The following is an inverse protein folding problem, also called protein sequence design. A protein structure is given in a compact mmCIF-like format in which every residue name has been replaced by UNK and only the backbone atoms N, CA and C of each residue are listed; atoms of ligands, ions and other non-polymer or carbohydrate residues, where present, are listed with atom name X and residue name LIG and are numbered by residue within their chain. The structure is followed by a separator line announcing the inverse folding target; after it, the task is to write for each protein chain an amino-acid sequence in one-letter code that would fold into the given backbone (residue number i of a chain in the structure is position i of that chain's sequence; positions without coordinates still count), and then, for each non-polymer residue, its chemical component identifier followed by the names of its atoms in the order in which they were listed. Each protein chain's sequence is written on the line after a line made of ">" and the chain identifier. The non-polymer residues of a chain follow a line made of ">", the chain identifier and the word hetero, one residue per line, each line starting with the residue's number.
data_IF_993179429342
#
_entry.id   IF_993179429342
#
_cell.length_a   1.000
_cell.length_b   1.000
_cell.length_c   1.000
_cell.angle_alpha   90.00
_cell.angle_beta   90.00
_cell.angle_gamma   90.00
#
_symmetry.space_group_name_H-M   'P 1'
#
loop_
_entity.id
_entity.type
_entity.pdbx_description
1 polymer ?
#
# COMPACT_ATOMS: atom_id res chain seq x y z
N UNK A 1 15.54 14.14 -0.19
CA UNK A 1 15.68 13.92 -1.74
C UNK A 1 16.55 12.20 -2.04
N UNK A 2 17.49 12.00 -1.61
CA UNK A 2 17.90 10.42 -1.65
C UNK A 2 17.25 9.52 -1.73
N UNK A 3 16.74 9.71 -0.13
CA UNK A 3 15.62 8.70 0.56
C UNK A 3 14.40 8.16 -0.54
N UNK A 4 13.88 9.44 -1.04
CA UNK A 4 12.92 9.47 -1.82
C UNK A 4 12.89 8.83 -3.21
N UNK A 5 14.10 9.10 -3.58
CA UNK A 5 14.39 8.69 -5.24
C UNK A 5 15.06 6.81 -4.80
N UNK A 6 15.59 6.50 -3.25
CA UNK A 6 15.91 4.90 -3.35
C UNK A 6 14.53 4.14 -2.95
N UNK A 7 13.60 4.88 -2.35
CA UNK A 7 12.32 4.26 -2.15
C UNK A 7 11.10 4.23 -3.58
N UNK A 8 11.74 5.40 -4.42
CA UNK A 8 11.51 5.15 -5.85
C UNK A 8 11.27 3.95 -6.51
N UNK A 9 10.57 3.31 -7.35
CA UNK A 9 10.65 2.38 -8.56
C UNK A 9 11.99 2.30 -8.75
N UNK A 10 12.24 3.34 -9.95
CA UNK A 10 13.46 3.50 -10.08
C UNK A 10 14.84 3.16 -9.21
N UNK A 11 14.87 3.84 -8.14
CA UNK A 11 15.71 3.17 -7.22
C UNK A 11 15.87 2.27 -6.57
N UNK A 12 15.03 1.60 -6.73
CA UNK A 12 14.73 -0.59 -6.12
C UNK A 12 15.41 -0.89 -7.53
N UNK A 13 15.36 -0.31 -8.95
CA UNK A 13 15.70 -1.13 -10.14
C UNK A 13 17.40 -0.83 -9.51
N UNK A 14 17.48 0.50 -9.78
CA UNK A 14 19.18 0.51 -9.72
C UNK A 14 19.79 -0.24 -8.60
N UNK A 15 19.02 -0.55 -7.34
CA UNK A 15 19.95 -0.84 -6.01
C UNK A 15 19.67 -2.59 -6.94
N UNK A 16 18.80 -3.11 -7.25
CA UNK A 16 18.86 -4.43 -7.70
C UNK A 16 19.75 -4.65 -8.53
N UNK A 17 20.07 -4.04 -9.66
CA UNK A 17 21.14 -3.96 -10.92
C UNK A 17 22.62 -3.91 -10.10
N UNK A 18 22.62 -2.83 -9.31
CA UNK A 18 24.03 -2.98 -8.76
C UNK A 18 24.37 -3.44 -7.86
N UNK A 19 23.04 -4.70 -7.29
CA UNK A 19 23.76 -5.50 -6.31
C UNK A 19 23.74 -4.72 -4.66
N UNK A 20 22.82 -3.45 -4.49
CA UNK A 20 23.13 -2.89 -3.45
C UNK A 20 24.16 -2.08 -2.90
N UNK A 21 25.21 -1.82 -4.00
CA UNK A 21 25.87 -0.41 -4.03
C UNK A 21 25.58 0.43 -4.22
N UNK A 22 24.60 0.69 -4.67
CA UNK A 22 24.08 2.25 -4.69
C UNK A 22 23.23 2.44 -4.26
N UNK A 23 22.77 3.63 -3.65
CA UNK A 23 21.32 4.25 -2.88
C UNK A 23 21.07 3.22 -1.36
N UNK A 24 22.23 2.76 -0.80
CA UNK A 24 22.38 1.71 0.30
C UNK A 24 21.24 2.41 1.44
N UNK A 25 20.70 1.63 2.25
CA UNK A 25 20.12 1.91 3.66
C UNK A 25 20.82 2.14 4.49
N UNK A 26 20.54 3.08 5.58
CA UNK A 26 21.78 3.14 6.31
C UNK A 26 21.97 1.99 7.17
N UNK A 27 21.33 1.07 7.23
CA UNK A 27 21.77 -0.72 8.02
C UNK A 27 22.58 -0.98 7.02
N UNK A 28 22.85 -0.65 5.57
CA UNK A 28 23.84 -1.51 4.73
C UNK A 28 24.81 -1.29 4.64
N UNK A 29 25.23 -0.33 4.96
CA UNK A 29 26.80 0.67 5.34
C UNK A 29 27.44 0.17 6.01
N UNK A 30 28.48 -0.22 5.77
CA UNK A 30 29.89 -0.87 6.47
C UNK A 30 30.31 0.13 7.52
N UNK A 31 29.82 1.02 7.81
CA UNK A 31 30.38 2.37 8.78
C UNK A 31 28.99 2.27 9.80
N UNK A 32 28.13 1.46 10.25
CA UNK A 32 26.44 1.52 10.34
C UNK A 32 26.85 0.92 11.56
N UNK A 33 26.60 2.11 13.02
CA UNK A 33 26.71 1.47 14.07
C UNK A 33 25.33 1.43 14.52
N UNK A 34 24.75 0.41 14.70
CA UNK A 34 23.48 0.14 15.31
C UNK A 34 23.41 1.02 16.63
N UNK A 35 22.18 1.86 16.68
CA UNK A 35 21.97 3.15 17.70
C UNK A 35 21.43 2.35 18.74
N UNK A 36 22.50 2.34 19.53
CA UNK A 36 22.37 1.61 21.01
C UNK A 36 22.00 2.53 21.85
N UNK A 37 20.90 3.13 21.67
CA UNK A 37 20.68 4.19 22.69
C UNK A 37 19.99 3.75 23.59
N UNK A 38 19.92 2.26 24.03
CA UNK A 38 19.93 1.62 25.36
C UNK A 38 21.05 0.37 25.86
N UNK A 39 22.06 0.74 26.53
CA UNK A 39 22.50 -0.53 26.71
C UNK A 39 21.81 -2.22 26.69
N UNK A 40 22.55 -3.41 26.40
CA UNK A 40 21.93 -4.40 26.18
C UNK A 40 21.62 -4.72 27.49
N UNK A 41 22.50 -4.23 28.69
CA UNK A 41 22.09 -4.29 30.01
C UNK A 41 20.96 -3.96 30.93
N UNK A 42 20.59 -2.90 30.07
CA UNK A 42 19.28 -2.30 30.67
C UNK A 42 17.65 -2.59 29.73
N UNK A 43 18.17 -4.02 29.06
CA UNK A 43 17.12 -4.77 28.28
C UNK A 43 16.06 -5.00 29.83
N UNK A 44 14.80 -5.10 29.34
CA UNK A 44 13.58 -5.61 30.23
C UNK A 44 13.76 -7.01 31.13
N UNK A 45 14.54 -7.85 30.24
CA UNK A 45 14.92 -8.75 30.61
C UNK A 45 16.19 -9.65 30.85
N UNK A 46 17.29 -8.29 31.00
CA UNK A 46 18.80 -8.71 31.82
C UNK A 46 18.75 -7.55 32.94
N UNK A 47 17.76 -7.67 33.68
CA UNK A 47 17.53 -6.92 35.45
C UNK A 47 17.34 -8.29 36.06
N UNK A 48 18.53 -8.37 37.07
CA UNK A 48 18.25 -9.42 38.59
C UNK A 48 17.39 -9.32 39.30
N UNK A 49 16.41 -7.85 38.85
CA UNK A 49 15.27 -7.25 39.61
C UNK A 49 13.85 -7.85 38.87
N UNK A 50 13.44 -8.23 39.80
CA UNK A 50 11.87 -8.39 39.68
C UNK A 50 11.23 -7.64 38.56
N UNK A 51 10.13 -8.29 37.61
CA UNK A 51 9.66 -7.32 37.15
C UNK A 51 8.88 -6.21 37.35
N UNK A 52 9.05 -4.80 36.53
CA UNK A 52 8.07 -3.67 37.38
C UNK A 52 6.88 -4.50 37.96
N UNK A 53 6.33 -3.51 38.66
CA UNK A 53 4.69 -4.16 39.01
C UNK A 53 3.98 -3.45 37.67
N UNK A 54 2.87 -4.47 37.21
CA UNK A 54 1.95 -4.70 36.32
C UNK A 54 1.16 -3.50 36.02
N UNK A 55 1.22 -2.40 36.43
CA UNK A 55 0.83 -1.21 36.08
C UNK A 55 1.95 -0.52 35.15
N UNK A 56 3.19 -0.10 35.54
CA UNK A 56 4.10 0.17 34.81
C UNK A 56 3.80 -0.59 33.26
N UNK A 57 4.02 -1.79 33.17
CA UNK A 57 3.69 -3.09 31.79
C UNK A 57 2.06 -1.82 31.30
N UNK A 58 1.28 -1.87 32.00
CA UNK A 58 0.15 -1.64 31.61
C UNK A 58 0.14 -0.22 30.90
N UNK A 59 0.94 1.18 31.44
CA UNK A 59 1.50 2.04 30.84
C UNK A 59 2.24 1.84 29.44
N UNK A 60 3.42 1.57 30.01
CA UNK A 60 4.64 0.74 28.82
C UNK A 60 3.89 -0.22 27.36
N UNK A 61 2.55 -0.81 27.64
CA UNK A 61 1.80 -1.57 26.75
C UNK A 61 1.16 -0.37 25.75
N UNK A 62 0.62 1.08 26.49
CA UNK A 62 0.35 1.90 26.05
C UNK A 62 1.08 2.73 25.30
N UNK A 63 2.01 2.65 25.13
CA UNK A 63 3.18 3.49 24.34
C UNK A 63 3.84 3.09 22.57
N UNK A 64 2.98 1.90 22.40
CA UNK A 64 2.77 1.18 21.28
C UNK A 64 3.12 2.36 20.24
N UNK A 65 4.08 2.18 19.58
CA UNK A 65 4.30 2.18 18.20
C UNK A 65 4.01 1.00 17.68
N UNK A 66 2.60 0.14 17.04
CA UNK A 66 2.03 -1.08 17.27
C UNK A 66 2.84 -1.85 16.22
N UNK A 67 3.66 -2.95 16.64
CA UNK A 67 4.32 -4.08 16.02
C UNK A 67 2.80 -4.97 15.55
N UNK A 68 2.81 -5.76 14.20
CA UNK A 68 1.58 -6.09 13.42
C UNK A 68 1.05 -7.47 14.27
N UNK A 69 1.22 -7.22 15.41
CA UNK A 69 0.56 -8.71 16.19
C UNK A 69 -0.59 -8.70 16.70
N UNK A 70 -1.87 -8.30 15.92
CA UNK A 70 -3.49 -8.35 16.73
C UNK A 70 -3.87 -6.94 16.86
N UNK A 71 -4.47 -6.71 15.96
CA UNK A 71 -5.75 -6.03 16.05
C UNK A 71 -6.25 -5.97 17.22
N UNK A 72 -6.08 -5.07 18.44
CA UNK A 72 -6.69 -4.44 19.59
C UNK A 72 -7.90 -4.19 19.26
N UNK A 73 -9.37 -4.40 19.50
CA UNK A 73 -10.27 -3.70 19.05
C UNK A 73 -10.34 -1.95 19.54
N UNK A 74 -10.92 -1.36 18.46
CA UNK A 74 -10.31 0.19 19.21
C UNK A 74 -11.75 0.44 20.44
N UNK A 75 -10.71 0.82 21.20
CA UNK A 75 -11.90 1.19 22.41
C UNK A 75 -10.96 2.40 23.10
N UNK A 76 -12.08 3.58 23.76
CA UNK A 76 -11.61 4.46 24.01
C UNK A 76 -10.61 5.24 24.35
N UNK A 77 -10.31 4.08 25.46
CA UNK A 77 -8.77 3.94 26.47
C UNK A 77 -7.76 3.80 25.03
N UNK A 78 -7.71 3.25 24.00
CA UNK A 78 -6.62 3.15 23.13
C UNK A 78 -6.25 4.44 22.30
N UNK A 79 -7.88 4.88 22.51
CA UNK A 79 -7.96 6.65 21.63
C UNK A 79 -6.98 7.55 22.30
N UNK A 80 -7.79 7.58 23.82
CA UNK A 80 -6.76 8.92 24.30
C UNK A 80 -5.19 8.26 25.26
N UNK A 81 -4.50 7.03 24.99
CA UNK A 81 -3.53 7.00 25.06
C UNK A 81 -2.65 7.16 23.78
N UNK A 82 -3.18 7.03 22.64
CA UNK A 82 -2.89 7.60 21.22
C UNK A 82 -2.74 9.12 21.26
N UNK A 83 -3.73 9.88 21.70
CA UNK A 83 -4.00 11.10 21.87
C UNK A 83 -2.70 11.68 23.15
N UNK A 84 -2.47 11.21 23.75
CA UNK A 84 -1.14 11.81 25.02
C UNK A 84 0.38 11.19 24.41
N UNK A 85 0.20 10.05 24.01
CA UNK A 85 1.25 10.01 23.13
C UNK A 85 1.70 11.18 21.92
N UNK A 86 0.88 11.45 21.28
CA UNK A 86 0.82 12.65 19.91
C UNK A 86 1.08 14.25 20.72
N UNK A 87 0.94 14.01 21.96
CA UNK A 87 1.26 15.42 22.99
C UNK A 87 2.72 15.19 23.45
N UNK A 88 2.86 13.86 23.70
CA UNK A 88 4.56 13.38 24.11
C UNK A 88 5.37 13.38 23.49
N UNK A 89 5.41 13.37 21.97
CA UNK A 89 6.01 13.29 21.14
C UNK A 89 6.61 14.48 20.65
N UNK A 90 6.42 15.32 21.57
CA UNK A 90 7.55 16.70 21.84
C UNK A 90 8.73 16.11 22.24
N UNK A 91 8.83 14.91 22.45
CA UNK A 91 10.36 14.52 22.91
C UNK A 91 10.33 13.63 22.34
N UNK A 92 11.87 13.14 21.49
CA UNK A 92 12.19 11.67 21.01
C UNK A 92 12.38 10.95 22.02
N UNK A 93 11.72 9.22 21.91
CA UNK A 93 12.08 8.54 23.15
C UNK A 93 12.67 7.31 22.16
N UNK A 94 13.51 6.57 23.11
CA UNK A 94 14.01 5.35 22.31
C UNK A 94 13.31 4.09 22.99
N UNK A 95 13.12 3.15 21.58
CA UNK A 95 12.05 2.37 22.03
C UNK A 95 13.45 1.08 22.29
N UNK A 96 12.64 0.36 23.84
CA UNK A 96 13.70 -0.67 23.79
C UNK A 96 13.24 -1.63 23.00
N UNK A 97 13.88 -3.04 22.80
CA UNK A 97 13.39 -3.94 22.03
C UNK A 97 12.07 -4.78 22.91
N UNK A 98 11.62 -5.99 22.61
CA UNK A 98 10.67 -6.55 23.72
C UNK A 98 10.78 -8.21 23.00
N UNK A 99 11.29 -8.72 24.26
CA UNK A 99 10.77 -10.59 23.91
C UNK A 99 9.92 -11.08 24.24
N UNK A 100 9.22 -11.72 23.35
CA UNK A 100 7.97 -12.43 23.28
C UNK A 100 8.22 -13.37 24.09
N UNK A 101 6.75 -14.46 25.10
CA UNK A 101 6.82 -15.36 25.59
C UNK A 101 7.77 -16.55 25.29
N UNK A 102 7.52 -16.46 23.77
CA UNK A 102 8.34 -18.12 23.27
C UNK A 102 9.42 -17.45 22.76
N UNK A 103 10.01 -16.43 23.51
CA UNK A 103 11.91 -16.05 23.36
C UNK A 103 12.33 -15.06 22.15
N UNK A 104 11.18 -14.78 21.16
CA UNK A 104 11.42 -14.15 20.06
C UNK A 104 11.79 -12.41 19.96
N UNK A 105 12.57 -12.16 19.82
CA UNK A 105 13.05 -10.64 20.18
C UNK A 105 12.22 -10.09 18.58
N UNK A 106 11.42 -9.07 19.40
CA UNK A 106 10.49 -8.19 18.67
C UNK A 106 11.27 -6.74 18.02
N UNK A 107 11.39 -6.41 16.83
CA UNK A 107 12.23 -5.79 16.73
C UNK A 107 11.42 -4.33 16.04
N UNK A 108 11.22 -3.19 16.77
CA UNK A 108 10.77 -1.98 15.93
C UNK A 108 11.47 -0.96 16.09
N UNK A 109 10.85 0.34 15.72
CA UNK A 109 11.85 1.56 15.28
C UNK A 109 12.34 2.03 16.02
N UNK A 110 13.83 2.91 15.89
CA UNK A 110 14.98 2.77 17.39
C UNK A 110 14.63 3.55 17.75
N UNK A 111 13.30 5.14 17.38
CA UNK A 111 12.98 6.17 18.36
C UNK A 111 11.54 6.38 17.46
N UNK A 112 10.93 7.52 18.83
CA UNK A 112 9.21 7.43 18.36
C UNK A 112 9.08 8.51 17.41
N UNK A 113 10.47 9.07 17.30
CA UNK A 113 10.80 10.31 15.53
C UNK A 113 11.07 9.89 14.39
N UNK A 114 11.63 8.22 14.17
CA UNK A 114 12.03 7.70 13.26
C UNK A 114 12.19 8.01 12.28
N UNK A 115 12.57 8.37 11.04
CA UNK A 115 12.06 8.63 9.83
C UNK A 115 11.57 7.26 9.32
N UNK A 116 12.06 6.45 9.38
CA UNK A 116 11.83 5.20 8.52
C UNK A 116 10.40 5.01 8.91
N UNK A 117 10.11 5.49 9.81
CA UNK A 117 8.36 4.94 10.53
C UNK A 117 7.39 5.96 9.81
N UNK A 118 6.40 5.37 8.44
CA UNK A 118 6.01 6.15 8.13
C UNK A 118 4.74 7.22 8.90
N UNK A 119 4.58 7.02 9.81
CA UNK A 119 3.91 7.68 10.50
C UNK A 119 4.92 9.49 10.90
N UNK A 120 5.96 9.09 10.98
CA UNK A 120 6.67 10.44 11.13
C UNK A 120 6.82 11.13 9.94
N UNK A 121 6.99 10.77 9.05
CA UNK A 121 6.77 11.56 7.48
C UNK A 121 5.72 12.73 7.36
N UNK A 122 6.47 13.46 6.68
CA UNK A 122 6.32 15.10 6.32
C UNK A 122 4.90 15.00 5.78
N UNK A 123 4.26 15.69 6.30
CA UNK A 123 2.33 16.03 5.45
C UNK A 123 2.62 15.92 3.70
N UNK A 124 3.41 16.67 3.83
CA UNK A 124 3.87 16.86 1.90
C UNK A 124 3.98 15.58 1.53
N UNK A 125 4.92 14.57 2.34
CA UNK A 125 5.57 13.04 1.76
C UNK A 125 4.39 12.16 1.94
N UNK A 126 3.35 12.36 2.94
CA UNK A 126 2.13 11.13 2.98
C UNK A 126 1.25 11.95 2.01
N UNK A 127 1.30 12.81 1.58
CA UNK A 127 0.04 13.66 0.66
C UNK A 127 0.15 13.19 -0.43
N UNK A 128 1.59 13.14 -0.84
CA UNK A 128 2.21 12.85 -2.10
C UNK A 128 1.72 11.35 -2.17
N UNK A 129 2.20 10.61 -1.31
CA UNK A 129 2.24 8.86 -1.46
C UNK A 129 0.57 8.47 -1.43
N UNK A 130 -0.44 8.91 -0.27
CA UNK A 130 -1.47 8.86 -0.61
C UNK A 130 -2.43 9.38 -1.66
N UNK A 131 -1.81 10.51 -2.74
CA UNK A 131 -2.36 10.95 -4.32
C UNK A 131 -2.04 9.67 -5.15
N UNK A 132 -0.75 9.28 -5.09
CA UNK A 132 -0.16 8.75 -6.30
C UNK A 132 -1.09 7.06 -6.32
N UNK A 133 -1.71 6.92 -4.94
CA UNK A 133 -2.10 5.28 -4.79
C UNK A 133 -3.52 5.67 -4.99
N UNK A 134 -3.97 6.66 -4.83
CA UNK A 134 -5.28 7.03 -5.32
C UNK A 134 -5.58 7.42 -6.68
N UNK A 135 -4.43 7.70 -7.36
CA UNK A 135 -4.65 8.10 -8.98
C UNK A 135 -4.56 6.58 -9.44
N UNK A 136 -3.59 5.56 -8.78
CA UNK A 136 -3.91 3.87 -9.08
C UNK A 136 -4.57 3.42 -8.82
N UNK A 137 -5.63 3.91 -8.00
CA UNK A 137 -7.49 3.11 -7.86
C UNK A 137 -7.91 3.45 -8.50
N UNK A 138 -7.75 5.22 -8.93
CA UNK A 138 -9.01 5.66 -9.58
C UNK A 138 -8.80 5.08 -11.50
N UNK A 139 -7.59 4.93 -11.81
CA UNK A 139 -7.18 4.60 -12.84
C UNK A 139 -7.70 3.18 -13.08
N UNK A 140 -8.01 2.78 -12.38
CA UNK A 140 -8.25 0.89 -12.12
C UNK A 140 -9.66 1.06 -12.48
N UNK A 141 -10.08 1.65 -11.49
CA UNK A 141 -12.00 1.85 -11.15
C UNK A 141 -12.39 2.47 -12.49
N UNK A 142 -11.57 3.34 -13.38
CA UNK A 142 -12.34 3.90 -14.23
C UNK A 142 -12.25 2.87 -15.83
N UNK A 143 -11.00 2.22 -15.71
CA UNK A 143 -11.39 1.37 -16.76
C UNK A 143 -12.06 0.11 -17.02
N UNK A 144 -12.93 -0.25 -16.19
CA UNK A 144 -13.95 -0.83 -15.85
C UNK A 144 -15.00 -0.51 -16.57
N UNK A 145 -15.59 1.02 -16.19
CA UNK A 145 -17.00 1.48 -16.68
C UNK A 145 -16.56 1.48 -17.92
N UNK A 146 -15.62 2.25 -18.65
CA UNK A 146 -15.10 2.79 -19.64
C UNK A 146 -15.64 1.47 -20.96
N UNK A 147 -15.37 0.09 -20.64
CA UNK A 147 -15.94 -0.78 -21.60
C UNK A 147 -17.06 -0.62 -21.63
N UNK A 148 -18.55 -0.06 -21.00
CA UNK A 148 -19.70 0.07 -21.06
C UNK A 148 -19.91 0.59 -22.57
N UNK A 149 -19.39 2.04 -22.49
CA UNK A 149 -19.43 2.76 -23.73
C UNK A 149 -18.22 2.26 -24.56
N UNK A 150 -17.52 1.67 -24.89
CA UNK A 150 -17.18 1.08 -25.82
C UNK A 150 -17.89 -0.66 -26.66
N UNK A 151 -18.72 -0.93 -25.67
CA UNK A 151 -19.70 -2.07 -25.58
C UNK A 151 -20.60 -2.67 -26.94
N UNK A 152 -21.05 -1.24 -27.56
CA UNK A 152 -21.83 -1.34 -29.14
C UNK A 152 -20.86 -1.23 -29.91
N UNK A 153 -19.20 -0.92 -29.99
CA UNK A 153 -18.67 -0.88 -30.81
C UNK A 153 -17.75 -2.46 -31.01
N UNK A 154 -17.56 -2.98 -29.82
CA UNK A 154 -16.89 -4.64 -29.63
C UNK A 154 -18.09 -5.22 -30.25
N UNK A 155 -19.21 -5.10 -29.81
CA UNK A 155 -20.38 -5.87 -30.51
C UNK A 155 -20.35 -5.60 -32.31
N UNK A 156 -20.36 -4.59 -32.96
CA UNK A 156 -20.53 -4.53 -34.16
C UNK A 156 -19.05 -4.86 -34.79
N UNK A 157 -18.05 -4.94 -34.42
CA UNK A 157 -16.27 -5.14 -34.71
C UNK A 157 -16.71 -6.66 -35.10
N UNK A 158 -16.71 -7.28 -33.61
CA UNK A 158 -16.78 -8.79 -33.13
C UNK A 158 -17.74 -9.82 -33.88
N UNK A 159 -19.08 -9.07 -34.14
CA UNK A 159 -19.82 -9.67 -34.82
C UNK A 159 -20.82 -11.16 -33.20
N UNK A 160 -20.38 -10.04 -32.31
CA UNK A 160 -20.70 -10.88 -30.92
C UNK A 160 -22.13 -10.55 -30.28
N UNK A 161 -22.99 -11.20 -29.85
CA UNK A 161 -24.14 -10.97 -28.99
C UNK A 161 -23.73 -9.67 -27.53
N UNK A 162 -24.79 -8.99 -26.95
CA UNK A 162 -24.68 -8.29 -26.04
C UNK A 162 -24.39 -9.43 -25.00
N UNK A 163 -24.52 -10.77 -24.46
CA UNK A 163 -24.50 -10.98 -23.46
C UNK A 163 -22.79 -11.46 -23.58
N UNK A 164 -22.09 -11.78 -24.49
CA UNK A 164 -20.75 -11.67 -25.05
C UNK A 164 -20.12 -10.77 -24.41
N UNK A 165 -20.53 -9.64 -25.11
CA UNK A 165 -19.76 -8.56 -24.65
C UNK A 165 -19.80 -8.15 -23.83
N UNK A 166 -20.73 -8.29 -22.78
CA UNK A 166 -20.34 -7.77 -21.28
C UNK A 166 -19.79 -8.67 -20.90
N UNK A 167 -19.08 -9.71 -21.03
CA UNK A 167 -18.27 -10.95 -20.26
C UNK A 167 -17.02 -9.99 -20.10
N UNK A 168 -16.44 -9.02 -20.99
CA UNK A 168 -15.30 -8.18 -20.79
C UNK A 168 -15.25 -7.36 -19.47
N UNK A 169 -16.46 -6.79 -19.20
CA UNK A 169 -16.62 -5.89 -17.97
C UNK A 169 -16.56 -6.83 -16.94
N UNK A 170 -17.23 -8.01 -16.91
CA UNK A 170 -17.31 -9.50 -16.13
C UNK A 170 -15.68 -10.08 -15.46
N UNK A 171 -15.37 -10.23 -16.84
CA UNK A 171 -14.18 -10.89 -16.36
C UNK A 171 -13.40 -9.80 -15.68
N UNK A 172 -13.17 -8.60 -15.85
CA UNK A 172 -12.08 -7.54 -15.06
C UNK A 172 -12.29 -7.46 -13.73
N UNK A 173 -14.42 -7.38 -13.68
CA UNK A 173 -14.28 -7.40 -12.00
C UNK A 173 -13.58 -8.54 -12.05
N UNK A 174 -13.77 -9.93 -11.80
CA UNK A 174 -14.00 -11.40 -11.54
C UNK A 174 -11.65 -11.42 -11.51
N UNK A 175 -11.52 -10.40 -12.06
CA UNK A 175 -9.93 -11.09 -11.92
C UNK A 175 -9.65 -9.83 -11.03
N UNK A 176 -9.91 -8.46 -10.56
CA UNK A 176 -9.33 -7.91 -9.57
C UNK A 176 -9.69 -8.59 -8.51
N UNK A 177 -10.57 -8.83 -8.36
CA UNK A 177 -11.30 -9.88 -7.22
C UNK A 177 -10.33 -10.90 -6.84
N UNK A 178 -9.71 -11.68 -8.08
CA UNK A 178 -8.90 -13.06 -7.52
C UNK A 178 -7.82 -12.35 -7.21
N UNK A 179 -6.94 -11.22 -8.59
CA UNK A 179 -5.95 -10.68 -8.13
C UNK A 179 -5.47 -10.43 -6.57
N UNK A 180 -6.46 -9.98 -6.01
CA UNK A 180 -6.24 -9.01 -4.55
C UNK A 180 -6.40 -10.39 -3.58
N UNK A 181 -6.93 -11.83 -3.48
CA UNK A 181 -6.60 -12.93 -2.93
C UNK A 181 -5.14 -12.96 -2.79
N UNK A 182 -4.36 -12.84 -4.34
CA UNK A 182 -2.99 -13.63 -4.41
C UNK A 182 -1.89 -12.16 -3.58
N UNK A 183 -2.42 -10.84 -3.89
CA UNK A 183 -1.73 -9.59 -3.92
C UNK A 183 -1.86 -8.98 -2.34
N UNK A 184 -2.93 -8.76 -1.93
CA UNK A 184 -2.75 -8.70 -0.64
C UNK A 184 -2.03 -9.24 0.38
N UNK A 185 -2.38 -10.22 0.48
CA UNK A 185 -0.64 -11.29 1.70
C UNK A 185 0.50 -11.28 0.64
N UNK A 186 0.09 -11.05 -0.20
CA UNK A 186 1.64 -10.90 -0.70
C UNK A 186 2.48 -9.61 -0.29
N UNK A 187 1.91 -8.26 0.44
CA UNK A 187 2.04 -6.99 0.40
C UNK A 187 2.80 -7.25 2.05
N UNK A 188 2.29 -8.45 3.10
CA UNK A 188 2.12 -8.33 4.11
C UNK A 188 3.76 -8.90 4.58
N UNK A 189 4.11 -9.85 3.81
CA UNK A 189 5.28 -10.33 3.50
C UNK A 189 6.21 -9.53 3.74
N UNK A 190 7.56 -9.69 4.85
CA UNK A 190 8.25 -8.71 5.25
C UNK A 190 9.26 -8.89 4.42
N UNK A 191 9.87 -9.81 3.39
CA UNK A 191 10.72 -9.57 2.51
C UNK A 191 10.29 -8.73 1.22
N UNK A 192 8.79 -8.76 0.97
CA UNK A 192 8.45 -8.28 -0.27
C UNK A 192 8.00 -6.47 0.33
N UNK A 193 7.22 -6.45 1.17
CA UNK A 193 6.52 -5.70 1.39
C UNK A 193 5.56 -5.21 0.38
N UNK A 194 5.08 -3.69 0.87
CA UNK A 194 3.71 -3.30 -0.15
C UNK A 194 4.49 -2.73 -1.61
N UNK A 195 5.21 -1.74 -1.43
CA UNK A 195 5.79 -1.36 -2.55
C UNK A 195 6.01 -1.75 -3.42
N UNK A 196 6.64 -2.96 -3.27
CA UNK A 196 7.48 -3.58 -4.93
C UNK A 196 5.99 -4.63 -5.13
N UNK A 197 4.82 -4.92 -4.79
CA UNK A 197 3.80 -5.81 -5.26
C UNK A 197 3.11 -4.28 -6.52
N UNK A 198 2.79 -3.17 -5.71
CA UNK A 198 2.04 -2.22 -6.14
C UNK A 198 3.07 -1.42 -7.84
N UNK A 199 4.00 -1.61 -7.60
CA UNK A 199 4.86 -0.83 -9.07
C UNK A 199 5.07 -1.90 -10.20
N UNK A 200 5.30 -2.67 -9.80
CA UNK A 200 5.30 -4.35 -10.23
C UNK A 200 4.15 -4.69 -11.24
N UNK A 201 2.68 -4.72 -10.58
CA UNK A 201 1.72 -5.27 -10.89
C UNK A 201 1.39 -3.86 -12.11
N UNK A 202 0.96 -2.68 -11.37
CA UNK A 202 0.96 -1.54 -12.16
C UNK A 202 1.73 -1.43 -13.52
N UNK A 203 3.04 -1.44 -13.63
CA UNK A 203 3.78 -1.53 -14.66
C UNK A 203 3.14 -2.50 -15.80
N UNK A 204 3.03 -3.89 -15.16
CA UNK A 204 2.48 -4.69 -15.82
C UNK A 204 0.84 -4.41 -16.56
N UNK A 205 -0.18 -4.05 -15.54
CA UNK A 205 -1.14 -3.37 -15.81
C UNK A 205 -1.33 -2.50 -17.25
N UNK A 206 -0.07 -1.50 -17.12
CA UNK A 206 0.10 -0.63 -18.12
C UNK A 206 0.93 -0.58 -19.61
N UNK A 207 1.48 -2.04 -19.35
CA UNK A 207 2.27 -2.87 -20.65
C UNK A 207 1.35 -3.04 -21.06
N UNK A 208 0.19 -4.03 -20.75
CA UNK A 208 -1.08 -5.09 -21.12
C UNK A 208 -2.17 -3.82 -21.84
N UNK A 209 -2.25 -2.98 -21.50
CA UNK A 209 -3.35 -1.84 -21.82
C UNK A 209 -2.92 -1.63 -23.73
N UNK A 210 -1.53 -1.48 -24.22
CA UNK A 210 -1.39 -1.29 -25.33
C UNK A 210 -1.81 -2.43 -26.34
N UNK A 211 -1.49 -4.05 -25.80
CA UNK A 211 -2.10 -4.81 -26.69
C UNK A 211 -3.35 -4.69 -27.04
N UNK A 212 -3.91 -4.11 -25.72
CA UNK A 212 -5.83 -4.28 -25.66
C UNK A 212 -6.23 -3.52 -26.73
N UNK A 213 -5.76 -1.94 -27.10
CA UNK A 213 -6.08 -1.34 -28.41
C UNK A 213 -5.91 -1.92 -29.87
N UNK A 214 -4.82 -2.59 -30.10
CA UNK A 214 -4.59 -3.00 -31.48
C UNK A 214 -5.50 -4.53 -31.40
N UNK A 215 -6.00 -5.30 -30.62
CA UNK A 215 -6.36 -6.55 -30.60
C UNK A 215 -7.21 -6.94 -31.81
N UNK A 216 -7.22 -7.88 -32.87
CA UNK A 216 -7.84 -8.12 -33.67
C UNK A 216 -8.74 -9.21 -33.22
N UNK A 217 -8.77 -9.95 -32.01
CA UNK A 217 -9.54 -11.38 -31.57
C UNK A 217 -10.04 -11.00 -30.12
N UNK A 218 -11.64 -11.62 -30.41
CA UNK A 218 -12.43 -11.43 -29.13
C UNK A 218 -12.33 -11.75 -28.04
N UNK A 219 -11.49 -13.31 -28.46
CA UNK A 219 -10.84 -13.75 -27.50
C UNK A 219 -9.80 -13.13 -26.19
N UNK A 220 -8.77 -12.95 -27.47
CA UNK A 220 -7.56 -11.89 -26.94
C UNK A 220 -7.85 -10.76 -25.80
N UNK A 221 -9.39 -9.73 -27.09
CA UNK A 221 -9.53 -9.08 -25.90
C UNK A 221 -9.84 -9.35 -24.44
N UNK A 222 -11.09 -10.33 -24.46
CA UNK A 222 -11.27 -11.18 -23.34
C UNK A 222 -9.51 -11.32 -22.11
N UNK A 223 -8.68 -12.26 -22.89
CA UNK A 223 -7.76 -12.77 -21.79
C UNK A 223 -7.23 -11.29 -21.41
N UNK A 224 -6.70 -10.03 -22.62
CA UNK A 224 -6.62 -8.80 -21.63
C UNK A 224 -6.62 -7.99 -20.91
N UNK A 225 -8.10 -8.08 -20.86
CA UNK A 225 -9.30 -7.39 -19.87
C UNK A 225 -9.18 -8.23 -18.56
N UNK A 226 -8.84 -9.96 -18.58
CA UNK A 226 -8.95 -10.85 -17.35
C UNK A 226 -7.35 -10.40 -16.71
N UNK A 227 -6.15 -10.04 -17.57
CA UNK A 227 -4.88 -9.83 -17.04
C UNK A 227 -5.17 -8.39 -16.35
N UNK A 228 -5.87 -7.29 -16.97
CA UNK A 228 -5.49 -6.23 -16.83
C UNK A 228 -6.42 -5.94 -15.58
N UNK A 229 -7.51 -6.56 -15.03
CA UNK A 229 -8.21 -6.79 -13.51
C UNK A 229 -7.15 -6.93 -12.94
N UNK A 230 -6.56 -8.21 -13.38
CA UNK A 230 -5.74 -9.31 -12.43
C UNK A 230 -4.74 -8.55 -11.74
N UNK A 231 -3.68 -7.42 -12.41
CA UNK A 231 -2.78 -6.56 -12.11
C UNK A 231 -3.40 -5.17 -11.93
N UNK A 232 -4.22 -5.06 -12.08
CA UNK A 232 -4.82 -3.68 -11.27
C UNK A 232 -5.06 -4.21 -9.92
N UNK A 233 -5.37 -4.74 -9.11
CA UNK A 233 -6.26 -4.89 -8.30
C UNK A 233 -5.11 -4.29 -6.74
N UNK A 234 -4.01 -4.63 -6.96
CA UNK A 234 -3.88 -4.02 -5.23
C UNK A 234 -3.63 -3.14 -4.82
N UNK A 235 -4.04 -1.99 -5.17
CA UNK A 235 -3.94 -0.62 -5.03
C UNK A 235 -5.80 -0.92 -4.48
N UNK A 236 -6.33 -1.50 -4.44
CA UNK A 236 -7.84 -1.69 -4.49
C UNK A 236 -8.16 -2.45 -3.26
N UNK A 237 -7.49 -3.31 -2.77
CA UNK A 237 -7.09 -3.84 -1.46
C UNK A 237 -6.53 -3.43 -0.84
N UNK A 238 -5.33 -2.85 -1.06
CA UNK A 238 -4.31 -2.84 0.03
C UNK A 238 -3.99 -0.98 0.34
N UNK A 239 -5.51 -0.29 -0.76
CA UNK A 239 -5.39 1.16 -0.33
C UNK A 239 -5.55 1.05 0.79
N UNK A 240 -6.34 0.81 2.12
CA UNK A 240 -6.70 0.88 3.24
C UNK A 240 -5.36 0.82 4.15
N UNK A 241 -4.94 -0.14 4.24
CA UNK A 241 -3.64 -0.45 4.88
C UNK A 241 -2.86 0.06 4.60
N UNK A 242 -2.13 0.79 3.73
CA UNK A 242 -1.30 1.73 2.99
C UNK A 242 -1.45 3.04 3.96
N UNK A 243 -2.82 3.30 4.06
CA UNK A 243 -3.11 4.19 4.57
C UNK A 243 -2.99 4.23 5.97
N UNK A 244 -3.16 3.09 6.61
CA UNK A 244 -3.08 2.91 8.13
C UNK A 244 -1.85 2.91 8.80
N UNK A 245 -0.84 2.16 7.81
CA UNK A 245 0.46 2.65 8.07
C UNK A 245 1.03 3.69 7.94
N UNK A 246 0.42 5.21 7.17
CA UNK A 246 1.19 6.57 7.59
C UNK A 246 -0.04 7.32 8.34
N UNK A 247 -0.98 6.81 8.56
CA UNK A 247 -1.35 7.84 9.06
C UNK A 247 -1.71 7.61 11.06
N UNK A 248 -1.75 8.38 12.21
CA UNK A 248 -2.44 7.90 13.24
C UNK A 248 -3.64 7.50 13.17
N UNK A 249 -3.98 7.43 14.30
CA UNK A 249 -5.65 6.79 14.15
C UNK A 249 -6.71 7.77 14.25
N UNK A 250 -6.35 8.83 14.70
CA UNK A 250 -7.10 10.11 14.56
C UNK A 250 -7.19 10.78 13.09
N UNK A 251 -6.06 10.50 11.95
CA UNK A 251 -6.45 11.04 10.77
C UNK A 251 -6.33 10.23 9.87
N UNK A 252 -6.11 8.86 10.06
CA UNK A 252 -6.90 7.86 9.83
C UNK A 252 -8.21 7.86 8.59
N UNK A 253 -8.95 8.03 9.44
CA UNK A 253 -10.10 8.58 8.07
C UNK A 253 -10.50 9.74 7.32
N UNK A 254 -9.33 10.57 7.21
CA UNK A 254 -8.98 11.76 6.21
C UNK A 254 -8.41 11.07 5.14
N UNK A 255 -7.52 10.02 5.38
CA UNK A 255 -6.67 9.30 4.54
C UNK A 255 -7.59 8.33 3.65
N UNK A 256 -8.28 7.33 4.00
CA UNK A 256 -9.35 6.62 3.98
C UNK A 256 -10.32 7.44 2.93
N UNK A 257 -11.04 8.74 3.38
CA UNK A 257 -12.07 9.72 2.67
C UNK A 257 -11.61 9.44 1.70
N UNK A 258 -10.15 10.07 1.09
CA UNK A 258 -9.45 10.64 0.16
C UNK A 258 -9.26 9.62 -0.94
N UNK A 259 -8.86 8.20 -0.27
CA UNK A 259 -8.80 7.12 -1.05
C UNK A 259 -10.06 6.28 -1.52
N UNK A 260 -10.89 6.80 -0.95
CA UNK A 260 -12.53 6.29 -1.14
C UNK A 260 -13.04 7.41 -2.10
N UNK A 261 -12.72 8.43 -1.99
CA UNK A 261 -13.18 9.39 -3.45
C UNK A 261 -12.71 8.79 -4.24
N UNK A 262 -11.34 8.59 -4.20
CA UNK A 262 -11.13 8.51 -5.53
C UNK A 262 -11.31 6.96 -6.34
N UNK A 263 -12.03 5.89 -5.41
CA UNK A 263 -12.33 4.93 -5.73
C UNK A 263 -13.62 4.89 -6.85
N UNK A 264 -14.14 6.25 -5.38
CA UNK A 264 -16.10 6.18 -5.88
C UNK A 264 -15.70 6.85 -7.32
N UNK A 265 -14.94 7.97 -7.99
CA UNK A 265 -14.90 9.36 -8.92
C UNK A 265 -14.13 8.09 -9.82
N UNK A 266 -13.55 6.62 -9.66
CA UNK A 266 -13.44 5.95 -11.08
C UNK A 266 -14.35 5.66 -12.10
N UNK A 267 -15.31 4.84 -11.35
CA UNK A 267 -16.66 4.51 -12.17
C UNK A 267 -17.33 5.73 -12.41
N UNK A 268 -17.21 6.97 -11.83
CA UNK A 268 -18.25 8.11 -12.26
C UNK A 268 -17.72 8.96 -13.37
N UNK A 269 -16.19 8.74 -13.52
CA UNK A 269 -15.63 9.52 -14.35
C UNK A 269 -15.43 8.68 -15.89
N UNK A 270 -15.59 7.15 -15.77
CA UNK A 270 -15.11 6.34 -16.61
C UNK A 270 -15.98 6.39 -17.79
N UNK A 271 -17.42 6.38 -18.05
CA UNK A 271 -17.96 6.22 -18.96
C UNK A 271 -18.05 7.75 -19.71
N UNK A 272 -17.81 9.14 -19.13
CA UNK A 272 -17.71 10.22 -19.84
C UNK A 272 -16.37 10.24 -20.15
N UNK A 273 -15.33 10.13 -20.21
CA UNK A 273 -13.98 9.78 -20.71
C UNK A 273 -14.23 8.13 -21.84
N UNK A 274 -14.50 7.64 -22.08
CA UNK A 274 -15.12 6.73 -22.55
C UNK A 274 -15.64 7.06 -24.06
N UNK A 275 -16.64 7.46 -23.60
CA UNK A 275 -17.83 8.01 -24.33
C UNK A 275 -17.66 8.92 -24.95
N UNK A 276 -16.47 9.68 -24.41
CA UNK A 276 -16.11 11.26 -25.69
C UNK A 276 -15.10 10.55 -26.73
N UNK A 277 -14.20 9.31 -26.24
CA UNK A 277 -13.30 9.14 -26.90
C UNK A 277 -14.02 8.32 -27.97
N UNK A 278 -14.95 7.55 -27.70
CA UNK A 278 -15.41 6.42 -28.50
C UNK A 278 -16.52 7.10 -29.83
N UNK A 279 -16.96 8.20 -29.27
CA UNK A 279 -17.97 9.13 -30.50
C UNK A 279 -16.62 9.94 -31.04
N UNK A 280 -15.77 10.50 -30.93
CA UNK A 280 -14.83 11.38 -31.17
C UNK A 280 -14.00 10.30 -32.59
N UNK A 281 -13.63 9.18 -31.78
CA UNK A 281 -12.65 8.28 -32.56
C UNK A 281 -13.18 6.90 -32.96
N UNK A 282 -13.16 6.34 -32.06
CA UNK A 282 -14.01 4.67 -31.87
C UNK A 282 -13.75 4.02 -30.54
N UNK A 283 -14.14 3.14 -30.65
CA UNK A 283 -14.59 1.98 -29.06
C UNK A 283 -12.84 2.00 -28.43
N UNK A 284 -11.94 1.36 -29.96
CA UNK A 284 -10.27 1.36 -29.54
C UNK A 284 -9.85 2.45 -28.35
#
# INVERSE_FOLDING_TARGET
>A
MLELIRQAPIGQAIRYVTRNKYLQYPEERDDYELPILIPMKSWPWNTDKSMPPERDLEMLRRIRTNPSVHSVAYDNDRFHAEQILDIQRTKSLTIAPQKTSDGVILIDWYTTDDPANPQNWSRGKKALVTSVLSFYTFAVYCAGPIWSTASSGIQEKFHVSPVAASLGLSLYILAYGVGDLLFSPLTEIPVVGRNPVYWLTFTVFWVLSFPEAVTQSFGGLLTLRFWLGFFGSPALANGGATTGDMFPLIYIPYGLSFWGFSAWSGPAFGPMIGGFAAQAKSWR
#
